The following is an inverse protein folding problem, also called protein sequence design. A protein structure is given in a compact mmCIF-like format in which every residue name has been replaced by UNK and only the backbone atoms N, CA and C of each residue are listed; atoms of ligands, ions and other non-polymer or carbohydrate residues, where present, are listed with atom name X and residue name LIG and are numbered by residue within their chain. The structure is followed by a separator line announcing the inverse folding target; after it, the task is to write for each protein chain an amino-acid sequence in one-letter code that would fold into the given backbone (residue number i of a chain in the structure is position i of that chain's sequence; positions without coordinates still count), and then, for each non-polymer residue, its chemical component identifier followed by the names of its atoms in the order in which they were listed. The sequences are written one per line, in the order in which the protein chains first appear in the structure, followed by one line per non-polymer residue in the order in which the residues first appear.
data_IF_336522526754
#
_entry.id   IF_336522526754
#
_cell.length_a   1.000
_cell.length_b   1.000
_cell.length_c   1.000
_cell.angle_alpha   90.00
_cell.angle_beta   90.00
_cell.angle_gamma   90.00
#
_symmetry.space_group_name_H-M   'P 1'
#
loop_
_entity.id
_entity.type
_entity.pdbx_description
1 polymer ?
#
# COMPACT_ATOMS: atom_id res chain seq x y z
N UNK A 1 14.36 -4.95 19.18
CA UNK A 1 13.41 -4.56 18.36
C UNK A 1 13.23 -4.80 17.00
N UNK A 2 13.10 -5.87 16.42
CA UNK A 2 13.82 -6.12 14.85
C UNK A 2 12.48 -7.14 14.02
N UNK A 3 11.99 -7.80 15.20
CA UNK A 3 11.01 -8.68 14.35
C UNK A 3 9.65 -7.93 14.00
N UNK A 4 9.33 -6.85 14.83
CA UNK A 4 8.36 -5.80 13.95
C UNK A 4 8.72 -4.87 12.91
N UNK A 5 9.91 -4.81 12.77
CA UNK A 5 10.78 -4.18 11.46
C UNK A 5 10.58 -5.33 10.61
N UNK A 6 11.04 -6.96 10.56
CA UNK A 6 10.74 -7.52 9.51
C UNK A 6 9.89 -7.91 8.77
N UNK A 7 8.95 -7.90 9.92
CA UNK A 7 7.18 -8.03 9.41
C UNK A 7 6.71 -7.15 8.96
N UNK A 8 7.22 -6.15 8.72
CA UNK A 8 7.13 -4.69 7.55
C UNK A 8 7.81 -4.31 6.12
N UNK A 9 9.08 -4.73 6.53
CA UNK A 9 10.17 -4.91 5.66
C UNK A 9 10.19 -5.94 4.61
N UNK A 10 9.87 -6.77 5.28
CA UNK A 10 10.10 -7.93 3.77
C UNK A 10 8.49 -8.42 3.16
N UNK A 11 7.19 -7.92 3.45
CA UNK A 11 6.00 -7.53 2.56
C UNK A 11 5.95 -6.59 1.81
N UNK A 12 6.87 -5.34 2.54
CA UNK A 12 6.56 -4.62 1.24
C UNK A 12 7.38 -4.48 0.42
N UNK A 13 8.77 -5.44 0.68
CA UNK A 13 9.86 -4.93 -0.54
C UNK A 13 9.16 -6.32 -1.22
N UNK A 14 8.41 -7.21 -1.52
CA UNK A 14 8.10 -8.04 -2.08
C UNK A 14 6.46 -7.69 -2.61
N UNK A 15 5.64 -6.77 -2.55
CA UNK A 15 4.86 -5.81 -3.38
C UNK A 15 5.77 -4.77 -3.98
N UNK A 16 6.24 -4.05 -3.84
CA UNK A 16 6.74 -3.04 -4.10
C UNK A 16 7.94 -3.57 -5.73
N UNK A 17 8.40 -4.75 -5.43
CA UNK A 17 9.28 -5.50 -6.55
C UNK A 17 8.90 -5.97 -7.54
N UNK A 18 7.15 -6.57 -7.33
CA UNK A 18 7.14 -7.25 -8.48
C UNK A 18 5.79 -6.79 -8.85
N UNK A 19 5.16 -5.64 -8.37
CA UNK A 19 3.83 -5.09 -8.83
C UNK A 19 4.19 -3.46 -8.94
N UNK A 20 3.88 -3.06 -10.23
CA UNK A 20 3.52 -1.39 -10.35
C UNK A 20 1.98 -1.57 -9.66
N UNK A 21 2.05 0.11 -9.21
CA UNK A 21 0.51 0.01 -8.31
C UNK A 21 -0.30 1.23 -8.88
N UNK A 22 -1.61 0.97 -9.33
CA UNK A 22 -2.14 2.38 -9.72
C UNK A 22 -3.69 2.19 -9.22
N UNK A 23 -4.33 3.52 -8.86
CA UNK A 23 -5.39 3.94 -7.99
C UNK A 23 -6.60 3.32 -9.04
N UNK A 24 -7.56 2.84 -8.66
CA UNK A 24 -8.94 2.67 -9.41
C UNK A 24 -9.59 3.68 -10.03
N UNK A 25 -9.91 3.76 -10.75
CA UNK A 25 -11.13 4.47 -11.76
C UNK A 25 -10.38 6.01 -11.76
N UNK A 26 -9.22 5.79 -11.74
CA UNK A 26 -8.20 6.96 -12.40
C UNK A 26 -8.41 8.15 -11.39
N UNK A 27 -8.30 8.02 -10.45
CA UNK A 27 -8.56 8.21 -9.06
C UNK A 27 -7.08 8.88 -8.38
N UNK A 28 -6.83 10.33 -8.07
CA UNK A 28 -5.72 11.13 -8.14
C UNK A 28 -5.28 10.83 -6.26
N UNK A 29 -3.70 10.94 -6.00
CA UNK A 29 -3.65 10.56 -4.51
C UNK A 29 -4.26 11.95 -3.44
N UNK A 30 -4.55 12.24 -3.90
CA UNK A 30 -4.90 13.78 -3.01
C UNK A 30 -7.03 13.14 -3.14
N UNK A 31 -7.34 12.72 -3.67
CA UNK A 31 -8.59 12.52 -3.93
C UNK A 31 -8.69 11.00 -2.85
N UNK A 32 -7.31 10.38 -1.89
CA UNK A 32 -7.87 9.13 -1.16
C UNK A 32 -8.27 10.40 0.70
N UNK A 33 -9.55 9.93 0.82
CA UNK A 33 -9.50 9.87 2.53
C UNK A 33 -8.83 9.27 3.58
N UNK A 34 -7.59 10.09 4.20
CA UNK A 34 -6.85 10.00 4.91
C UNK A 34 -6.98 9.93 6.21
N UNK A 35 -8.37 10.12 6.55
CA UNK A 35 -8.79 10.11 8.25
C UNK A 35 -8.50 8.94 8.86
N UNK A 36 -8.08 8.86 10.11
CA UNK A 36 -7.74 8.15 10.93
C UNK A 36 -9.22 6.94 11.49
N UNK A 37 -8.88 5.65 11.76
CA UNK A 37 -9.56 4.80 12.27
C UNK A 37 -9.94 4.88 13.48
N UNK A 38 -10.43 4.64 14.64
CA UNK A 38 -10.66 4.50 16.03
C UNK A 38 -9.92 2.89 16.37
N UNK A 39 -8.99 2.86 17.05
CA UNK A 39 -8.68 1.44 17.55
C UNK A 39 -7.48 1.44 18.50
N UNK A 40 -7.25 0.08 18.73
CA UNK A 40 -5.63 -0.49 19.34
C UNK A 40 -4.18 0.26 18.41
N UNK A 41 -4.60 -0.05 16.99
CA UNK A 41 -3.72 0.78 16.37
C UNK A 41 -4.10 1.53 15.56
N UNK A 42 -3.10 2.74 14.85
CA UNK A 42 -4.08 4.06 14.29
C UNK A 42 -3.71 3.28 12.75
N UNK A 43 -4.67 3.42 11.84
CA UNK A 43 -4.97 3.05 10.49
C UNK A 43 -6.18 4.12 10.02
N UNK A 44 -5.91 3.94 8.56
CA UNK A 44 -6.81 4.51 7.37
C UNK A 44 -8.07 4.21 8.18
N UNK A 45 -9.36 5.14 7.72
CA UNK A 45 -10.29 5.21 8.33
C UNK A 45 -11.25 4.24 6.61
N UNK A 46 -10.51 4.53 5.47
CA UNK A 46 -11.27 3.51 5.02
C UNK A 46 -10.09 2.46 4.04
N UNK A 47 -10.10 1.51 3.70
CA UNK A 47 -9.05 0.64 2.97
C UNK A 47 -8.52 1.57 1.86
N UNK A 48 -7.40 0.72 1.39
CA UNK A 48 -6.15 1.35 0.59
C UNK A 48 -7.03 0.42 -0.33
N UNK A 49 -7.20 0.91 -1.50
CA UNK A 49 -7.66 0.15 -3.12
C UNK A 49 -6.86 0.21 -4.37
N UNK A 50 -6.23 -0.60 -4.18
CA UNK A 50 -5.11 -0.35 -5.09
C UNK A 50 -5.13 -1.62 -6.47
N UNK A 51 -5.01 -1.55 -7.44
CA UNK A 51 -4.97 -2.12 -8.63
C UNK A 51 -3.55 -2.55 -9.04
N UNK A 52 -2.75 -4.19 -8.46
CA UNK A 52 -1.55 -4.29 -9.06
C UNK A 52 -1.37 -4.68 -10.59
N UNK A 53 -0.01 -4.18 -11.24
CA UNK A 53 -0.18 -4.36 -12.33
C UNK A 53 1.44 -5.39 -12.59
N UNK A 54 1.46 -6.64 -12.74
CA UNK A 54 3.15 -7.09 -12.78
C UNK A 54 4.12 -5.97 -13.36
N UNK A 55 4.91 -5.44 -12.62
CA UNK A 55 6.51 -5.01 -12.75
C UNK A 55 7.20 -5.47 -13.58
N UNK A 56 7.12 -5.35 -14.91
CA UNK A 56 8.18 -5.54 -16.07
C UNK A 56 9.79 -4.62 -16.47
N UNK A 57 10.50 -5.08 -15.69
CA UNK A 57 12.03 -3.92 -15.96
C UNK A 57 12.50 -3.74 -17.32
N UNK A 58 11.66 -4.34 -18.51
CA UNK A 58 11.86 -4.06 -19.84
C UNK A 58 11.35 -3.47 -21.33
N UNK A 59 10.00 -2.62 -20.10
CA UNK A 59 9.14 -2.20 -20.66
C UNK A 59 9.15 -0.72 -20.92
#
# INVERSE_FOLDING_TARGET
MTFGLANVELPLAQLLYHFDWTLPHGMKPGDMDMADAKGIAVGRKHNLLVIPTPYNPSA
#
